data_IF_297118630941
#
_entry.id   IF_297118630941
#
_cell.length_a   1.000
_cell.length_b   1.000
_cell.length_c   1.000
_cell.angle_alpha   90.00
_cell.angle_beta   90.00
_cell.angle_gamma   90.00
#
_symmetry.space_group_name_H-M   'P 1'
#
loop_
_entity.id
_entity.type
_entity.pdbx_description
1 polymer ?
#
# COMPACT_ATOMS: atom_id res chain seq x y z
N UNK A 1 2.26 3.66 -14.37
CA UNK A 1 2.93 4.02 -15.58
C UNK A 1 3.33 2.51 -16.68
N UNK A 2 2.64 1.00 -15.53
CA UNK A 2 2.97 -0.08 -16.52
C UNK A 2 1.95 -0.20 -17.78
N UNK A 3 1.60 1.01 -18.17
CA UNK A 3 0.35 0.89 -19.27
C UNK A 3 1.10 1.93 -20.47
N UNK A 4 2.30 2.58 -20.15
CA UNK A 4 2.64 3.35 -21.31
C UNK A 4 3.17 2.54 -22.64
N UNK A 5 2.83 3.38 -23.53
CA UNK A 5 3.39 2.60 -25.03
C UNK A 5 5.33 1.97 -24.32
N UNK A 6 5.65 1.67 -24.75
CA UNK A 6 7.24 1.20 -25.21
C UNK A 6 7.07 0.42 -23.75
N UNK A 7 6.60 0.39 -22.54
CA UNK A 7 6.77 -0.52 -21.51
C UNK A 7 6.89 -1.84 -21.22
N UNK A 8 7.44 -3.16 -21.49
CA UNK A 8 6.64 -4.24 -21.50
C UNK A 8 6.66 -4.71 -19.77
N UNK A 9 5.58 -5.18 -19.26
CA UNK A 9 5.60 -6.02 -18.20
C UNK A 9 4.58 -7.25 -18.63
N UNK A 10 6.02 -8.13 -17.74
CA UNK A 10 5.57 -9.53 -18.13
C UNK A 10 4.64 -9.98 -16.86
N UNK A 11 5.20 -9.43 -15.59
CA UNK A 11 4.28 -9.99 -14.09
C UNK A 11 3.88 -8.29 -13.44
N UNK A 12 3.18 -8.26 -12.65
CA UNK A 12 3.32 -7.37 -11.73
C UNK A 12 2.83 -7.67 -10.13
N UNK A 13 3.48 -6.92 -9.08
CA UNK A 13 3.63 -7.34 -7.76
C UNK A 13 2.89 -5.75 -7.34
N UNK A 14 1.44 -5.90 -6.76
CA UNK A 14 0.84 -5.11 -5.68
C UNK A 14 0.91 -5.61 -4.11
N UNK A 15 1.79 -4.92 -3.41
CA UNK A 15 1.77 -5.24 -2.39
C UNK A 15 1.28 -4.23 -1.63
N UNK A 16 0.12 -4.17 -0.13
CA UNK A 16 -0.57 -3.36 0.67
C UNK A 16 -0.99 -1.90 -0.35
N UNK A 17 -1.56 -2.50 -1.29
CA UNK A 17 -2.07 -1.36 -2.37
C UNK A 17 -4.21 -1.60 -2.50
N UNK A 18 -4.12 -0.49 -3.06
CA UNK A 18 -5.96 -0.64 -3.81
C UNK A 18 -6.22 0.23 -4.81
N UNK A 19 -7.09 0.39 -5.64
CA UNK A 19 -7.20 0.46 -6.82
C UNK A 19 -7.38 2.48 -6.62
N UNK A 20 -7.56 2.78 -5.47
CA UNK A 20 -7.87 4.47 -5.85
C UNK A 20 -9.28 4.60 -5.02
N UNK A 21 -9.54 5.21 -5.07
CA UNK A 21 -11.41 5.82 -4.38
C UNK A 21 -11.92 6.21 -5.35
N UNK A 22 -11.55 6.76 -6.81
CA UNK A 22 -11.93 7.20 -7.75
C UNK A 22 -12.86 8.36 -7.47
N UNK A 23 -12.60 9.43 -6.29
CA UNK A 23 -13.62 10.42 -6.24
C UNK A 23 -13.44 11.79 -7.21
N UNK A 24 -14.76 11.98 -7.70
CA UNK A 24 -14.65 13.23 -8.51
C UNK A 24 -13.65 14.18 -8.15
N UNK A 25 -12.76 14.95 -8.72
CA UNK A 25 -11.80 16.18 -8.87
C UNK A 25 -12.94 17.61 -7.84
N UNK A 26 -14.09 17.85 -7.78
CA UNK A 26 -14.61 18.27 -7.13
C UNK A 26 -14.73 18.68 -6.10
N UNK A 27 -14.79 16.91 -5.29
CA UNK A 27 -15.38 16.52 -3.83
C UNK A 27 -14.19 16.66 -3.07
N UNK A 28 -14.01 17.17 -1.78
CA UNK A 28 -12.74 17.62 -1.12
C UNK A 28 -11.92 15.91 -0.34
N UNK A 29 -11.13 15.91 -0.35
CA UNK A 29 -10.26 14.75 -0.05
C UNK A 29 -11.09 14.07 1.64
N UNK A 30 -11.11 12.84 1.00
CA UNK A 30 -11.79 12.18 2.44
C UNK A 30 -11.32 12.46 3.66
N UNK A 31 -12.05 12.47 4.53
CA UNK A 31 -11.37 13.06 5.94
C UNK A 31 -10.39 12.03 6.42
N UNK A 32 -10.23 10.64 6.40
CA UNK A 32 -9.15 10.20 6.85
C UNK A 32 -7.74 10.41 6.28
N UNK A 33 -7.44 11.42 4.68
CA UNK A 33 -6.42 11.89 4.32
C UNK A 33 -6.25 13.30 4.76
N UNK A 34 -7.55 14.25 4.99
CA UNK A 34 -7.34 14.99 5.87
C UNK A 34 -6.77 14.96 7.33
N UNK A 35 -7.24 14.40 8.27
CA UNK A 35 -6.79 14.30 9.44
C UNK A 35 -4.86 13.57 9.16
N UNK A 36 -4.68 13.09 8.25
CA UNK A 36 -2.85 12.55 7.96
C UNK A 36 -2.76 13.78 7.92
N UNK A 37 -3.10 14.48 7.30
CA UNK A 37 -2.18 16.12 6.96
C UNK A 37 -2.51 16.82 7.45
N UNK A 38 -3.60 17.08 8.64
CA UNK A 38 -3.76 17.79 10.03
C UNK A 38 -2.73 17.46 10.91
N UNK A 39 -2.39 15.76 11.02
CA UNK A 39 -1.44 15.49 11.60
C UNK A 39 0.32 15.55 11.73
N UNK A 40 0.43 15.53 10.15
CA UNK A 40 1.82 15.97 9.87
C UNK A 40 2.18 17.66 9.57
N UNK A 41 0.72 18.40 10.08
CA UNK A 41 1.08 19.88 10.06
C UNK A 41 1.32 19.97 12.24
N UNK A 42 0.85 19.40 12.69
CA UNK A 42 0.11 19.39 13.96
C UNK A 42 1.45 19.19 15.36
N UNK A 43 1.89 17.75 14.23
CA UNK A 43 3.13 17.11 15.20
C UNK A 43 4.07 17.37 14.91
N UNK A 44 5.44 17.27 15.41
CA UNK A 44 6.85 17.13 15.52
C UNK A 44 7.24 16.13 14.66
N UNK A 45 8.19 16.37 13.76
CA UNK A 45 8.17 14.81 12.79
C UNK A 45 8.41 13.40 13.26
N UNK A 46 8.78 13.56 14.47
CA UNK A 46 8.99 12.14 15.68
C UNK A 46 7.75 11.81 16.35
N UNK A 47 6.61 12.39 16.38
CA UNK A 47 5.58 12.55 16.81
C UNK A 47 4.88 11.75 15.38
N UNK A 48 5.10 12.50 14.47
CA UNK A 48 4.29 11.96 13.34
C UNK A 48 4.78 10.54 12.67
N UNK A 49 6.01 10.15 12.67
CA UNK A 49 6.90 8.79 12.23
C UNK A 49 6.47 8.23 13.40
N UNK A 50 5.79 8.01 14.57
CA UNK A 50 5.68 7.19 15.53
C UNK A 50 4.38 6.75 15.71
N UNK A 51 3.28 7.73 15.07
CA UNK A 51 1.88 8.06 14.76
C UNK A 51 1.64 7.00 13.87
N UNK A 52 2.44 7.15 12.90
CA UNK A 52 2.33 6.03 12.11
C UNK A 52 2.96 4.99 11.95
N UNK A 53 3.88 4.71 12.30
CA UNK A 53 4.64 3.66 12.35
C UNK A 53 3.43 2.60 13.25
N UNK A 54 2.41 3.11 14.30
CA UNK A 54 1.99 2.40 15.21
C UNK A 54 0.62 2.14 14.22
N UNK A 55 -0.10 2.85 13.17
CA UNK A 55 -0.82 2.54 12.45
C UNK A 55 -0.80 1.73 11.60
N UNK A 56 0.78 1.72 11.07
CA UNK A 56 1.48 0.93 9.92
C UNK A 56 1.64 -0.63 10.16
N UNK A 57 2.03 -0.70 11.53
CA UNK A 57 2.10 -1.90 11.53
C UNK A 57 1.18 -3.27 12.72
N UNK A 58 1.29 -4.42 12.02
CA UNK A 58 0.97 -5.59 13.33
C UNK A 58 1.36 -5.40 14.91
N UNK A 59 0.53 -5.60 15.92
CA UNK A 59 0.54 -5.40 16.95
C UNK A 59 0.70 -6.54 17.89
N UNK A 60 1.51 -6.83 18.94
CA UNK A 60 2.54 -5.91 19.13
C UNK A 60 3.62 -5.57 18.14
N UNK A 61 4.37 -4.73 17.58
CA UNK A 61 5.44 -4.68 16.27
C UNK A 61 6.47 -5.07 17.16
N UNK A 62 7.79 -5.57 16.64
CA UNK A 62 8.99 -5.51 17.37
C UNK A 62 9.88 -4.19 16.98
N UNK A 63 10.10 -3.83 18.72
CA UNK A 63 11.02 -2.44 18.54
C UNK A 63 11.38 -2.03 17.53
N UNK A 64 12.57 -2.80 16.71
CA UNK A 64 13.67 -2.25 15.73
C UNK A 64 12.91 -2.26 14.85
N UNK A 65 11.96 -2.66 14.14
CA UNK A 65 10.72 -2.79 13.22
C UNK A 65 10.14 -1.40 13.62
N UNK A 66 9.24 -1.44 14.69
CA UNK A 66 8.65 -0.06 14.86
C UNK A 66 9.97 1.19 14.60
N UNK A 67 10.74 1.82 15.15
CA UNK A 67 11.97 2.74 15.09
C UNK A 67 12.48 2.66 13.82
N UNK A 68 12.37 1.71 13.06
CA UNK A 68 12.89 1.82 11.34
C UNK A 68 11.94 2.20 10.81
N UNK A 69 10.31 2.24 10.97
CA UNK A 69 9.42 2.63 10.09
C UNK A 69 9.33 4.08 10.98
N UNK A 70 8.92 4.66 11.77
CA UNK A 70 8.84 5.80 12.68
C UNK A 70 9.54 6.89 12.15
N UNK A 71 11.00 6.25 11.77
CA UNK A 71 12.27 6.98 11.20
C UNK A 71 12.06 7.24 10.07
N UNK A 72 11.63 6.57 9.00
CA UNK A 72 11.01 6.69 7.73
C UNK A 72 10.37 7.89 7.48
N UNK A 73 8.98 7.54 8.11
CA UNK A 73 7.82 8.10 8.12
C UNK A 73 7.99 10.02 8.65
N UNK A 74 8.68 9.85 9.76
CA UNK A 74 9.19 11.56 10.49
C UNK A 74 9.88 11.98 9.09
N UNK A 75 10.50 11.43 7.76
CA UNK A 75 11.64 12.51 7.03
C UNK A 75 10.03 12.47 5.61
N UNK A 76 8.98 12.12 6.18
CA UNK A 76 7.91 12.65 4.89
C UNK A 76 7.81 14.10 5.10
N UNK A 77 7.94 14.56 3.24
CA UNK A 77 7.15 16.04 3.31
C UNK A 77 5.63 16.15 3.43
N UNK A 78 5.40 17.25 3.93
CA UNK A 78 4.41 17.51 3.75
C UNK A 78 3.24 17.77 2.05
N UNK A 79 4.44 18.21 1.40
CA UNK A 79 3.72 18.10 -0.04
C UNK A 79 3.86 17.04 -1.17
N UNK A 80 4.65 15.97 -0.42
CA UNK A 80 5.10 14.66 -0.77
C UNK A 80 3.22 13.65 -0.10
N UNK A 81 3.13 13.85 1.05
CA UNK A 81 2.33 13.74 1.40
C UNK A 81 0.73 13.82 0.65
N UNK A 82 0.58 15.14 0.47
CA UNK A 82 -0.80 15.60 -0.01
C UNK A 82 -0.78 15.26 -1.64
N UNK A 83 0.26 14.85 -2.51
CA UNK A 83 -0.08 14.35 -3.69
C UNK A 83 -0.03 13.22 -3.98
N UNK A 84 0.40 12.54 -2.64
CA UNK A 84 0.13 10.66 -2.41
C UNK A 84 -1.50 10.65 -1.92
N UNK A 85 -2.00 11.66 -1.21
CA UNK A 85 -3.44 11.63 -0.60
C UNK A 85 -3.86 12.03 -2.11
N UNK A 86 -3.92 12.94 -2.87
CA UNK A 86 -4.38 13.55 -4.19
C UNK A 86 -4.76 12.45 -4.81
N UNK A 87 -3.58 11.34 -5.37
CA UNK A 87 -3.45 10.59 -6.11
C UNK A 87 -4.68 9.30 -5.49
N UNK A 88 -4.13 8.91 -4.13
CA UNK A 88 -5.01 8.05 -4.02
C UNK A 88 -6.60 7.93 -3.56
N UNK A 89 -6.86 9.79 -3.65
CA UNK A 89 -8.21 9.89 -3.33
C UNK A 89 -9.06 9.58 -4.73
N UNK A 90 -8.74 10.65 -6.01
CA UNK A 90 -9.07 10.77 -7.54
C UNK A 90 -8.56 10.06 -8.39
N UNK A 91 -7.68 8.82 -8.26
CA UNK A 91 -7.53 8.10 -9.09
C UNK A 91 -8.31 6.92 -8.90
N UNK A 92 -8.15 5.69 -9.92
CA UNK A 92 -9.15 4.64 -10.18
C UNK A 92 -8.49 3.96 -11.48
N UNK A 93 -7.53 3.12 -10.84
CA UNK A 93 -7.06 2.12 -11.39
C UNK A 93 -7.62 0.62 -11.72
N UNK A 94 -8.96 0.86 -11.46
CA UNK A 94 -9.51 -0.29 -11.77
C UNK A 94 -9.99 -0.26 -13.55
N UNK A 95 -10.45 0.49 -13.99
CA UNK A 95 -10.34 -0.54 -15.71
C UNK A 95 -8.91 -0.57 -16.48
N UNK A 96 -7.45 0.17 -15.66
CA UNK A 96 -6.61 -0.70 -16.17
C UNK A 96 -6.26 -2.13 -15.49
N UNK A 97 -6.40 -2.64 -14.45
CA UNK A 97 -6.31 -3.69 -14.04
C UNK A 97 -7.51 -5.06 -14.41
N UNK A 98 -8.65 -4.26 -15.10
CA UNK A 98 -9.28 -5.03 -15.88
C UNK A 98 -9.04 -5.73 -17.28
N UNK A 99 -8.04 -4.43 -18.04
CA UNK A 99 -7.72 -4.87 -19.29
C UNK A 99 -6.07 -5.76 -18.89
N UNK A 100 -5.75 -5.50 -17.82
CA UNK A 100 -4.31 -6.64 -17.47
C UNK A 100 -4.51 -7.86 -17.94
N UNK A 101 -3.22 -8.83 -18.78
CA UNK A 101 -3.66 -10.23 -18.71
C UNK A 101 -2.39 -10.76 -18.63
N UNK A 102 -1.27 -10.12 -17.94
CA UNK A 102 -0.52 -10.48 -17.18
C UNK A 102 -1.08 -10.93 -16.01
N UNK A 103 0.24 -12.33 -15.18
CA UNK A 103 0.21 -12.87 -14.04
C UNK A 103 0.28 -11.38 -12.98
N UNK A 104 -0.79 -11.43 -12.19
CA UNK A 104 0.08 -10.54 -11.02
C UNK A 104 -0.03 -11.50 -9.46
N UNK A 105 0.39 -10.88 -8.90
CA UNK A 105 0.57 -11.18 -7.27
C UNK A 105 0.48 -10.11 -6.72
N UNK A 106 -0.71 -9.98 -5.70
CA UNK A 106 -1.04 -9.42 -4.58
C UNK A 106 -0.98 -9.93 -3.27
N UNK A 107 -0.53 -9.08 -2.45
CA UNK A 107 0.34 -9.04 -1.19
C UNK A 107 -0.56 -8.44 -0.09
N UNK A 108 -1.10 -8.53 0.94
CA UNK A 108 -2.05 -8.07 1.88
C UNK A 108 -1.08 -8.81 3.35
N UNK A 109 -1.21 -7.49 4.30
CA UNK A 109 -1.12 -8.32 5.59
C UNK A 109 -2.68 -8.18 6.27
N UNK A 110 -2.90 -9.35 6.90
CA UNK A 110 -4.29 -9.62 7.67
C UNK A 110 -4.63 -8.10 8.43
N UNK A 111 -3.32 -7.26 9.19
CA UNK A 111 -3.86 -6.47 10.40
C UNK A 111 -3.82 -5.04 9.74
N UNK A 112 -3.39 -5.30 8.31
CA UNK A 112 -3.16 -3.62 7.44
C UNK A 112 -4.30 -2.70 7.99
N UNK A 113 -4.08 -1.85 8.62
CA UNK A 113 -5.35 -0.03 9.24
C UNK A 113 -4.81 0.32 8.57
N UNK A 114 -3.87 0.86 7.69
CA UNK A 114 -4.02 1.63 5.91
C UNK A 114 -4.33 1.23 5.16
N UNK A 115 -4.02 -0.32 4.20
CA UNK A 115 -5.12 -0.76 3.26
C UNK A 115 -6.18 -1.68 3.54
N UNK A 116 -6.93 -1.91 3.81
CA UNK A 116 -7.49 -3.00 4.86
C UNK A 116 -7.89 -4.50 3.56
N UNK A 117 -7.92 -5.34 4.21
CA UNK A 117 -7.28 -6.81 3.59
C UNK A 117 -8.69 -6.49 2.52
N UNK A 118 -9.94 -6.07 3.03
CA UNK A 118 -11.05 -6.10 2.16
C UNK A 118 -11.06 -5.56 0.48
N UNK A 119 -10.20 -4.14 1.15
CA UNK A 119 -9.87 -3.42 -0.07
C UNK A 119 -9.16 -4.31 -1.32
N UNK A 120 -7.91 -5.19 -1.02
CA UNK A 120 -6.94 -5.50 -1.71
C UNK A 120 -7.73 -7.15 -2.12
N UNK A 121 -9.00 -7.65 -1.44
CA UNK A 121 -9.69 -9.13 -2.02
C UNK A 121 -10.32 -8.39 -2.80
N UNK A 122 -11.10 -6.89 -3.16
CA UNK A 122 -12.03 -5.90 -3.99
C UNK A 122 -10.83 -5.84 -5.56
N UNK A 123 -9.85 -5.64 -5.03
CA UNK A 123 -9.13 -5.51 -6.10
C UNK A 123 -8.67 -6.54 -6.99
N UNK A 124 -8.26 -8.04 -6.22
CA UNK A 124 -8.22 -9.08 -6.99
C UNK A 124 -9.26 -9.53 -7.84
N UNK A 125 -10.59 -9.28 -7.35
CA UNK A 125 -11.92 -9.05 -8.18
C UNK A 125 -11.77 -8.54 -9.46
N UNK A 126 -10.76 -7.46 -9.54
CA UNK A 126 -10.82 -7.17 -11.11
C UNK A 126 -9.62 -8.09 -12.22
N UNK A 127 -9.39 -8.50 -11.46
CA UNK A 127 -7.73 -9.33 -12.38
C UNK A 127 -8.29 -10.62 -12.72
N UNK A 128 -8.08 -10.95 -13.54
CA UNK A 128 -7.63 -12.28 -14.79
C UNK A 128 -7.08 -13.28 -14.15
N UNK A 129 -5.95 -13.07 -14.16
CA UNK A 129 -4.83 -14.30 -13.43
C UNK A 129 -3.76 -13.77 -12.49
N UNK A 130 -4.63 -13.78 -11.39
CA UNK A 130 -3.95 -13.58 -9.83
C UNK A 130 -4.24 -14.38 -9.02
N UNK A 131 -2.88 -13.92 -8.11
CA UNK A 131 -2.16 -14.87 -6.91
C UNK A 131 -2.35 -14.15 -5.91
N UNK A 132 -3.28 -14.15 -4.70
CA UNK A 132 -3.49 -12.92 -3.65
C UNK A 132 -3.02 -14.08 -2.47
N UNK A 133 -2.20 -13.42 -1.50
CA UNK A 133 -0.97 -14.43 -0.50
C UNK A 133 -1.68 -13.44 0.74
N UNK A 134 -1.90 -13.68 1.72
CA UNK A 134 -2.06 -12.92 2.84
C UNK A 134 -1.53 -13.37 4.14
N UNK A 135 -0.27 -12.47 4.58
CA UNK A 135 0.45 -12.82 5.66
C UNK A 135 -0.12 -12.47 6.91
N UNK A 136 -0.19 -13.39 7.77
CA UNK A 136 -1.18 -13.49 9.21
C UNK A 136 -0.83 -12.62 10.25
N UNK A 137 0.45 -11.99 10.42
CA UNK A 137 0.62 -11.67 11.49
C UNK A 137 1.62 -10.34 10.98
N UNK A 138 1.25 -9.74 9.38
CA UNK A 138 1.76 -8.70 8.82
C UNK A 138 0.57 -7.48 9.03
N UNK A 139 1.08 -5.87 9.40
CA UNK A 139 0.25 -5.22 9.34
C UNK A 139 0.55 -4.48 7.53
N UNK A 140 0.69 -3.01 7.58
CA UNK A 140 1.11 -2.26 6.31
C UNK A 140 2.27 -2.90 5.58
N UNK A 141 3.42 -3.17 6.52
CA UNK A 141 4.88 -3.40 5.93
C UNK A 141 5.12 -4.65 5.87
N UNK A 142 4.49 -5.57 5.66
CA UNK A 142 4.27 -6.96 5.53
C UNK A 142 6.25 -7.64 5.08
N UNK A 143 6.89 -6.56 4.27
CA UNK A 143 8.04 -6.74 3.77
C UNK A 143 9.12 -6.73 5.03
N UNK A 144 8.70 -5.99 5.84
CA UNK A 144 9.42 -5.59 7.46
C UNK A 144 8.84 -6.54 8.46
N UNK A 145 8.24 -7.01 8.88
CA UNK A 145 7.01 -7.90 9.54
C UNK A 145 7.58 -9.08 9.69
N UNK A 146 7.42 -9.81 7.56
CA UNK A 146 7.69 -11.31 7.46
C UNK A 146 8.49 -11.10 6.63
N UNK A 147 10.08 -10.92 6.41
CA UNK A 147 10.87 -10.85 5.20
C UNK A 147 10.90 -11.71 4.59
N UNK A 148 10.96 -12.93 5.54
CA UNK A 148 11.38 -14.28 5.00
C UNK A 148 10.65 -15.05 3.45
N UNK A 149 9.44 -14.57 4.46
CA UNK A 149 8.15 -15.87 3.65
C UNK A 149 7.90 -14.51 2.80
N UNK A 150 7.63 -13.17 3.08
CA UNK A 150 7.53 -11.88 1.83
C UNK A 150 9.06 -12.80 0.42
N UNK A 151 9.74 -12.28 0.65
CA UNK A 151 10.79 -12.80 -0.17
C UNK A 151 10.48 -13.68 -0.98
N UNK A 152 10.10 -14.94 -0.65
CA UNK A 152 10.06 -16.48 -0.62
C UNK A 152 8.94 -16.37 -1.16
N UNK A 153 7.51 -15.55 -1.05
CA UNK A 153 6.21 -15.29 -2.28
C UNK A 153 6.80 -14.09 -3.18
N UNK A 154 7.53 -13.65 -3.23
CA UNK A 154 8.13 -13.16 -4.63
C UNK A 154 8.83 -13.73 -5.47
N UNK A 155 9.84 -14.11 -4.83
CA UNK A 155 10.50 -15.50 -5.81
C UNK A 155 9.75 -16.41 -6.47
N UNK A 156 8.91 -16.84 -5.63
CA UNK A 156 8.19 -18.33 -6.08
C UNK A 156 7.54 -17.61 -7.80
N UNK A 157 6.89 -16.37 -7.20
CA UNK A 157 5.70 -16.13 -8.17
C UNK A 157 7.09 -15.46 -9.60
N UNK A 158 8.04 -14.65 -9.36
CA UNK A 158 8.78 -14.32 -10.56
C UNK A 158 9.75 -15.63 -11.52
N UNK A 159 9.25 -16.98 -10.50
CA UNK A 159 10.29 -18.00 -11.20
C UNK A 159 8.88 -18.81 -11.71
N UNK A 160 7.82 -18.46 -11.49
CA UNK A 160 6.84 -19.63 -11.87
C UNK A 160 6.53 -19.07 -13.49
N UNK A 161 6.74 -19.56 -14.75
CA UNK A 161 6.48 -18.91 -15.73
C UNK A 161 7.54 -18.65 -17.07
#
# INVERSE_FOLDING_TARGET
MAGSEGVKVDKLILSSTFMGLGEPLAEPLQAGYISRLDDITSMSPEEFGRARAKSMLASPPSEEIFQEVAKIASEVKKSGLLSACEVLNYSDTSPFLKGFTKPVLIITGCHDKIVLPTRSSKMAAYIADVQHIEFENSGHAAYLEEPLAYNAAIKTFLSNG
#
